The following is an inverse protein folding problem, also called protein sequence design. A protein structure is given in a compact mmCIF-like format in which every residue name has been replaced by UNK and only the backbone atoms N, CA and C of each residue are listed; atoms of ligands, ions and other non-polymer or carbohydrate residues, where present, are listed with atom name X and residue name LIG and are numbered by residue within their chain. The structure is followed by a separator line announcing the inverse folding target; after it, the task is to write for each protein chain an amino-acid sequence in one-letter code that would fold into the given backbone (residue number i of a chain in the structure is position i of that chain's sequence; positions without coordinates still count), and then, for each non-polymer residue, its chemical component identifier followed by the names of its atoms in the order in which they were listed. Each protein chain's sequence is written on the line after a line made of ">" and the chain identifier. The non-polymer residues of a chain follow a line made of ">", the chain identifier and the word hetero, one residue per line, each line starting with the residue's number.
data_IF_377203359797
#
_entry.id   IF_377203359797
#
_cell.length_a   1.000
_cell.length_b   1.000
_cell.length_c   1.000
_cell.angle_alpha   90.00
_cell.angle_beta   90.00
_cell.angle_gamma   90.00
#
_symmetry.space_group_name_H-M   'P 1'
#
loop_
_entity.id
_entity.type
_entity.pdbx_description
1 polymer ?
#
# COMPACT_ATOMS: atom_id res chain seq x y z
N UNK A 1 10.59 21.55 -15.11
CA UNK A 1 11.39 21.72 -15.09
C UNK A 1 11.76 21.18 -14.49
N UNK A 2 11.13 21.19 -14.30
CA UNK A 2 11.44 21.16 -13.98
C UNK A 2 11.59 21.28 -13.72
N UNK A 3 10.93 20.78 -13.12
CA UNK A 3 11.40 20.51 -12.56
C UNK A 3 11.22 19.84 -12.48
N UNK A 4 10.79 19.09 -12.32
CA UNK A 4 10.68 17.33 -11.97
C UNK A 4 11.88 17.51 -11.35
N UNK A 5 11.85 18.55 -11.93
CA UNK A 5 12.95 18.89 -11.97
C UNK A 5 13.57 19.12 -10.90
N UNK A 6 13.19 19.85 -11.00
CA UNK A 6 13.40 20.58 -10.86
C UNK A 6 14.12 20.37 -9.76
N UNK A 7 13.87 20.10 -10.38
CA UNK A 7 13.80 20.45 -9.94
C UNK A 7 13.58 19.59 -8.96
N UNK A 8 12.75 19.20 -10.11
CA UNK A 8 12.57 18.97 -9.35
C UNK A 8 11.75 18.09 -8.94
N UNK A 9 11.86 17.79 -8.98
CA UNK A 9 11.06 16.44 -8.90
C UNK A 9 10.77 16.19 -6.95
N UNK A 10 9.69 16.87 -6.84
CA UNK A 10 9.33 17.36 -5.75
C UNK A 10 7.54 17.02 -5.86
N UNK A 11 7.15 16.41 -4.79
CA UNK A 11 5.64 16.37 -5.24
C UNK A 11 4.95 17.47 -4.01
N UNK A 12 4.38 18.85 -4.73
CA UNK A 12 3.49 19.40 -4.18
C UNK A 12 2.09 18.31 -3.28
N UNK A 13 1.86 18.92 -1.99
CA UNK A 13 0.76 18.08 -1.33
C UNK A 13 -0.44 18.15 -2.54
N UNK A 14 -0.80 18.88 -3.48
CA UNK A 14 -1.88 19.05 -4.63
C UNK A 14 -1.70 17.69 -5.40
N UNK A 15 -0.66 17.47 -6.00
CA UNK A 15 -0.28 16.71 -6.80
C UNK A 15 -1.12 15.02 -6.64
N UNK A 16 -1.14 15.08 -5.33
CA UNK A 16 -1.92 13.39 -4.83
C UNK A 16 -1.42 12.28 -4.77
N UNK A 17 -0.17 12.84 -3.82
CA UNK A 17 1.06 11.25 -4.43
C UNK A 17 1.14 11.12 -2.64
N UNK A 18 0.68 10.23 -1.82
CA UNK A 18 0.69 9.37 -0.81
C UNK A 18 1.02 7.78 -0.91
N UNK A 19 1.94 8.00 0.55
CA UNK A 19 2.71 6.41 0.90
C UNK A 19 2.42 6.56 2.31
N UNK A 20 2.86 5.12 2.29
CA UNK A 20 3.00 4.68 4.42
C UNK A 20 3.14 3.15 4.10
N UNK A 21 3.19 2.95 5.32
CA UNK A 21 3.85 1.98 5.74
C UNK A 21 3.13 0.73 6.92
N UNK A 22 2.97 -0.45 6.34
CA UNK A 22 2.11 -1.13 7.87
C UNK A 22 2.82 -1.91 8.17
N UNK A 23 2.96 -2.11 9.64
CA UNK A 23 4.17 -2.87 10.39
C UNK A 23 3.85 -4.30 10.25
N UNK A 24 4.36 -5.01 11.06
CA UNK A 24 4.36 -6.66 10.71
C UNK A 24 2.81 -7.31 10.84
N UNK A 25 2.14 -8.16 10.43
CA UNK A 25 1.19 -8.66 10.80
C UNK A 25 1.18 -10.15 10.80
N UNK A 26 0.50 -10.93 12.39
CA UNK A 26 0.67 -12.55 11.71
C UNK A 26 -0.45 -12.86 11.17
N UNK A 27 0.45 -13.17 9.42
CA UNK A 27 -0.69 -14.29 8.75
C UNK A 27 -0.50 -15.71 9.17
N UNK A 28 -1.40 -16.11 8.86
CA UNK A 28 -1.94 -17.60 9.71
C UNK A 28 -1.61 -18.46 8.41
N UNK A 29 -0.88 -20.03 8.78
CA UNK A 29 -0.89 -21.18 7.69
C UNK A 29 -1.94 -21.36 6.48
N UNK A 30 -1.23 -20.78 5.44
CA UNK A 30 -2.24 -21.34 4.29
C UNK A 30 -3.95 -20.38 4.18
N UNK A 31 -3.38 -19.11 4.36
CA UNK A 31 -4.60 -18.36 4.86
C UNK A 31 -4.12 -16.75 4.56
N UNK A 32 -4.92 -15.96 4.17
CA UNK A 32 -4.76 -14.29 4.06
C UNK A 32 -5.24 -13.71 5.65
N UNK A 33 -4.73 -12.83 5.15
CA UNK A 33 -4.96 -11.52 5.78
C UNK A 33 -5.87 -9.91 5.49
N UNK A 34 -6.85 -9.92 5.44
CA UNK A 34 -6.97 -8.04 4.73
C UNK A 34 -6.76 -6.96 5.54
N UNK A 35 -6.11 -6.33 5.51
CA UNK A 35 -5.86 -5.20 6.39
C UNK A 35 -6.63 -3.55 5.13
N UNK A 36 -7.23 -2.96 6.19
CA UNK A 36 -7.64 -1.97 5.59
C UNK A 36 -6.97 -0.54 5.88
N UNK A 37 -6.62 0.50 5.00
CA UNK A 37 -5.75 1.42 4.88
C UNK A 37 -6.21 2.73 4.48
N UNK A 38 -6.72 3.97 5.49
CA UNK A 38 -7.49 5.23 5.11
C UNK A 38 -5.88 6.14 4.70
N UNK A 39 -6.53 6.54 3.70
CA UNK A 39 -5.68 7.58 3.16
C UNK A 39 -5.68 8.61 4.11
N UNK A 40 -4.35 9.35 4.27
CA UNK A 40 -4.42 10.72 5.34
C UNK A 40 -5.02 11.62 4.42
N UNK A 41 -4.96 11.58 3.27
CA UNK A 41 -6.12 12.89 2.83
C UNK A 41 -6.88 12.00 1.77
N UNK A 42 -8.02 12.33 1.32
CA UNK A 42 -9.08 11.37 0.32
C UNK A 42 -8.83 12.37 -0.84
N UNK A 43 -9.23 11.46 -2.01
CA UNK A 43 -9.01 11.67 -3.47
C UNK A 43 -10.35 11.89 -3.94
N UNK A 44 -10.27 12.44 -5.27
CA UNK A 44 -11.64 13.23 -5.78
C UNK A 44 -12.45 11.44 -6.50
N UNK A 45 -11.53 10.44 -6.81
CA UNK A 45 -11.89 9.19 -7.10
C UNK A 45 -10.95 8.03 -6.49
N UNK A 46 -11.12 7.07 -6.68
CA UNK A 46 -10.33 5.92 -6.31
C UNK A 46 -9.10 6.25 -6.89
N UNK A 47 -7.70 6.18 -6.26
CA UNK A 47 -6.61 6.21 -7.00
C UNK A 47 -5.68 5.03 -7.15
N UNK A 48 -4.60 5.27 -7.78
CA UNK A 48 -4.12 3.90 -8.21
C UNK A 48 -3.16 3.19 -7.21
N UNK A 49 -2.91 2.63 -6.78
CA UNK A 49 -2.45 1.96 -5.18
C UNK A 49 -1.63 1.10 -5.98
N UNK A 50 -0.43 0.74 -5.25
CA UNK A 50 0.62 -0.20 -5.30
C UNK A 50 1.42 -0.64 -4.08
N UNK A 51 1.20 -1.91 -3.75
CA UNK A 51 2.11 -2.54 -2.69
C UNK A 51 3.09 -3.12 -2.62
N UNK A 52 3.59 -3.24 -1.52
CA UNK A 52 5.52 -4.13 -2.07
C UNK A 52 5.21 -4.86 -0.40
N UNK A 53 5.21 -6.31 -0.14
CA UNK A 53 5.83 -6.90 0.89
C UNK A 53 7.16 -5.72 1.49
N UNK A 54 7.30 -5.82 3.03
CA UNK A 54 8.31 -5.37 3.67
C UNK A 54 8.53 -5.93 5.00
N UNK A 55 8.96 -6.36 5.50
CA UNK A 55 9.58 -6.38 7.06
C UNK A 55 9.17 -8.23 7.31
N UNK A 56 10.23 -9.09 7.86
CA UNK A 56 9.17 -10.13 8.48
C UNK A 56 9.20 -11.25 7.16
N UNK A 57 8.66 -12.22 7.23
CA UNK A 57 9.00 -13.83 6.55
C UNK A 57 7.92 -13.50 5.43
N UNK A 58 8.29 -12.53 3.98
CA UNK A 58 7.55 -12.16 3.03
C UNK A 58 7.85 -13.47 1.48
N UNK A 59 9.12 -14.29 2.10
CA UNK A 59 9.33 -14.71 0.98
C UNK A 59 8.79 -15.40 -0.11
N UNK A 60 7.39 -16.28 0.46
CA UNK A 60 6.54 -16.93 0.18
C UNK A 60 5.28 -16.48 -0.53
N UNK A 61 4.94 -15.47 0.16
CA UNK A 61 3.78 -14.34 0.33
C UNK A 61 2.99 -13.62 -1.15
N UNK A 62 1.84 -13.63 -0.97
CA UNK A 62 1.51 -12.65 -2.44
C UNK A 62 0.73 -12.34 -1.27
N UNK A 63 1.36 -10.48 -2.33
CA UNK A 63 0.55 -9.05 -1.52
C UNK A 63 0.02 -8.34 -2.34
N UNK A 64 -1.54 -8.22 -2.55
CA UNK A 64 -1.78 -7.30 -3.43
C UNK A 64 -3.04 -6.31 -3.19
N UNK A 65 -3.69 -5.52 -3.81
CA UNK A 65 -4.70 -4.46 -3.30
C UNK A 65 -5.77 -5.13 -4.00
N UNK A 66 -6.69 -5.16 -3.07
CA UNK A 66 -8.09 -5.93 -3.57
C UNK A 66 -9.40 -5.31 -3.69
N UNK A 67 -9.28 -3.92 -3.47
CA UNK A 67 -10.07 -2.95 -3.17
C UNK A 67 -9.96 -1.50 -3.04
N UNK A 68 -10.04 -0.66 -3.84
CA UNK A 68 -9.91 0.72 -3.63
C UNK A 68 -10.89 1.79 -3.92
N UNK A 69 -10.55 3.12 -2.85
CA UNK A 69 -11.43 3.61 -3.21
C UNK A 69 -10.93 5.18 -2.72
N UNK A 70 -12.17 5.91 -2.88
CA UNK A 70 -11.43 7.31 -2.80
C UNK A 70 -10.32 8.27 -1.43
N UNK A 71 -11.09 6.92 -0.51
CA UNK A 71 -10.89 7.29 0.92
C UNK A 71 -9.27 5.98 1.30
N UNK A 72 -9.37 5.03 0.80
CA UNK A 72 -9.09 4.06 1.32
C UNK A 72 -8.81 2.83 0.47
N UNK A 73 -7.83 2.20 0.90
CA UNK A 73 -7.73 0.91 0.40
C UNK A 73 -7.61 -0.29 1.09
N UNK A 74 -8.08 -1.80 0.81
CA UNK A 74 -7.80 -2.83 1.32
C UNK A 74 -6.31 -3.46 0.92
N UNK A 75 -5.54 -4.19 1.58
CA UNK A 75 -4.84 -4.47 1.32
C UNK A 75 -4.81 -6.44 1.77
N UNK A 76 -4.40 -7.50 0.43
CA UNK A 76 -4.52 -8.79 0.97
C UNK A 76 -3.26 -9.43 1.19
N UNK A 77 -2.76 -10.17 2.28
CA UNK A 77 -1.41 -10.65 2.16
C UNK A 77 -2.06 -12.14 1.71
N UNK A 78 -1.17 -13.41 1.71
CA UNK A 78 -2.11 -14.68 1.21
C UNK A 78 -0.09 -15.23 2.12
N UNK A 79 -0.66 -16.07 2.69
CA UNK A 79 0.23 -17.07 2.87
C UNK A 79 0.16 -18.50 2.79
N UNK A 80 0.80 -18.74 2.19
CA UNK A 80 0.56 -20.30 1.09
C UNK A 80 1.77 -21.15 1.48
N UNK A 81 2.19 -21.01 2.79
CA UNK A 81 2.96 -21.50 3.79
C UNK A 81 2.07 -22.86 4.43
N UNK A 82 2.83 -23.50 5.50
CA UNK A 82 2.45 -24.84 6.13
C UNK A 82 2.61 -23.84 7.68
N UNK A 83 3.62 -22.72 7.67
CA UNK A 83 3.32 -22.46 8.97
C UNK A 83 2.79 -20.46 9.29
N UNK A 84 2.25 -19.82 9.99
CA UNK A 84 2.08 -18.67 10.17
C UNK A 84 3.41 -17.82 9.99
N UNK A 85 3.18 -16.86 9.45
CA UNK A 85 4.11 -15.96 9.07
C UNK A 85 4.08 -14.05 9.92
N UNK A 86 4.82 -13.47 9.72
CA UNK A 86 4.67 -11.82 9.98
C UNK A 86 5.45 -11.14 8.90
N UNK A 87 4.22 -10.54 8.38
CA UNK A 87 4.79 -10.08 7.52
C UNK A 87 4.09 -8.53 7.21
N UNK A 88 5.26 -7.06 6.84
CA UNK A 88 4.57 -6.26 6.71
C UNK A 88 4.31 -5.80 5.32
N UNK A 89 3.91 -4.62 5.02
CA UNK A 89 3.72 -3.90 3.67
C UNK A 89 4.39 -2.25 3.55
N UNK A 90 4.24 -2.04 2.45
CA UNK A 90 4.78 -0.52 1.96
C UNK A 90 3.34 -0.34 1.04
N UNK A 91 3.09 0.82 0.51
CA UNK A 91 2.24 1.32 -0.48
C UNK A 91 2.60 2.63 -0.58
N UNK A 92 2.25 2.83 -1.83
CA UNK A 92 2.36 4.38 -2.63
C UNK A 92 0.60 4.30 -3.44
N UNK A 93 -0.10 5.58 -3.35
CA UNK A 93 -1.19 6.12 -4.04
C UNK A 93 -0.92 7.30 -4.64
N UNK A 94 -0.92 7.42 -5.79
CA UNK A 94 -1.45 8.38 -7.26
C UNK A 94 -2.85 8.56 -7.61
N UNK A 95 -3.27 9.57 -7.14
CA UNK A 95 -4.61 9.94 -8.10
C UNK A 95 -4.87 11.78 -7.98
N UNK A 96 -6.09 11.75 -8.34
CA UNK A 96 -6.59 13.32 -8.24
C UNK A 96 -7.04 14.03 -6.44
N UNK A 97 -6.49 15.11 -5.93
CA UNK A 97 -6.80 15.15 -4.77
C UNK A 97 -8.14 16.03 -4.98
N UNK A 98 -8.63 15.96 -3.80
CA UNK A 98 -9.99 16.27 -3.60
C UNK A 98 -9.96 17.69 -3.09
#
# INVERSE_FOLDING_TARGET
>A
MANWNTGHNHFPADVGVQCGMRAQQSVAANSHLDTAVTFPKKYCAAPNVVVCPCLGSFANCAVGVIAVSATGFTCRIFNPGSSAVNVGFQWIAAGTPQ
#
